data_IF_321534608152
#
_entry.id   IF_321534608152
#
_cell.length_a   1.000
_cell.length_b   1.000
_cell.length_c   1.000
_cell.angle_alpha   90.00
_cell.angle_beta   90.00
_cell.angle_gamma   90.00
#
_symmetry.space_group_name_H-M   'P 1'
#
loop_
_entity.id
_entity.type
_entity.pdbx_description
1 polymer ?
#
# COMPACT_ATOMS: atom_id res chain seq x y z
N UNK A 1 50.38 -48.63 18.12
CA UNK A 1 49.27 -47.81 18.47
C UNK A 1 48.14 -47.74 17.27
N UNK A 2 47.43 -48.32 16.97
CA UNK A 2 46.41 -48.18 15.89
C UNK A 2 45.07 -46.96 16.33
N UNK A 3 45.63 -45.46 15.65
CA UNK A 3 44.27 -44.73 16.17
C UNK A 3 43.61 -45.21 15.98
N UNK A 4 42.61 -45.22 17.26
CA UNK A 4 41.12 -44.90 17.73
C UNK A 4 40.71 -44.37 16.30
N UNK A 5 39.21 -45.03 15.52
CA UNK A 5 38.88 -44.16 14.49
C UNK A 5 37.88 -43.08 15.16
N UNK A 6 38.72 -41.82 14.39
CA UNK A 6 37.63 -40.84 15.01
C UNK A 6 36.06 -40.66 14.55
N UNK A 7 35.60 -40.10 15.94
CA UNK A 7 34.08 -40.75 15.38
C UNK A 7 33.78 -39.81 14.22
N UNK A 8 32.95 -39.89 13.21
CA UNK A 8 32.72 -38.58 12.07
C UNK A 8 31.50 -37.98 12.61
N UNK A 9 32.04 -36.54 11.95
CA UNK A 9 31.43 -35.42 12.61
C UNK A 9 29.88 -35.35 12.41
N UNK A 10 29.31 -35.67 11.30
CA UNK A 10 28.23 -36.02 10.88
C UNK A 10 27.39 -36.49 12.26
N UNK A 11 27.95 -37.72 13.07
CA UNK A 11 27.45 -38.49 14.08
C UNK A 11 27.47 -37.94 15.21
N UNK A 12 28.58 -37.22 15.59
CA UNK A 12 28.43 -36.47 17.02
C UNK A 12 27.39 -35.25 16.64
N UNK A 13 27.60 -34.38 15.63
CA UNK A 13 26.57 -33.35 15.53
C UNK A 13 25.27 -33.71 15.77
N UNK A 14 24.45 -35.28 15.14
CA UNK A 14 23.18 -36.07 15.12
C UNK A 14 23.06 -35.97 16.65
N UNK A 15 23.53 -36.82 17.30
CA UNK A 15 24.06 -36.89 18.84
C UNK A 15 23.34 -35.96 19.78
N UNK A 16 24.05 -34.78 19.22
CA UNK A 16 24.52 -33.26 20.16
C UNK A 16 22.51 -32.95 19.80
N UNK A 17 22.72 -33.27 18.48
CA UNK A 17 20.98 -32.70 18.05
C UNK A 17 19.78 -33.78 18.72
N UNK A 18 20.18 -34.85 19.36
CA UNK A 18 18.95 -35.91 19.70
C UNK A 18 19.49 -35.47 21.43
N UNK A 19 20.67 -35.30 22.03
CA UNK A 19 20.27 -34.11 23.49
C UNK A 19 19.92 -33.17 23.50
N UNK A 20 20.02 -32.36 22.45
CA UNK A 20 19.11 -31.16 22.95
C UNK A 20 17.73 -31.45 22.43
N UNK A 21 17.24 -32.51 21.73
CA UNK A 21 15.63 -32.39 21.69
C UNK A 21 15.17 -32.81 23.28
N UNK A 22 15.89 -33.73 23.90
CA UNK A 22 15.55 -34.21 25.24
C UNK A 22 16.07 -33.46 26.32
N UNK A 23 16.62 -32.16 26.21
CA UNK A 23 17.08 -31.49 26.64
C UNK A 23 15.55 -29.73 26.70
N UNK A 24 14.85 -30.31 25.64
CA UNK A 24 13.80 -29.31 25.04
C UNK A 24 14.48 -28.36 24.48
N UNK A 25 15.60 -28.14 24.23
CA UNK A 25 16.20 -27.26 23.21
C UNK A 25 16.14 -27.12 21.87
N UNK A 26 14.95 -26.79 21.49
CA UNK A 26 14.40 -27.10 20.37
C UNK A 26 15.34 -26.48 19.12
N UNK A 27 15.47 -25.07 19.36
CA UNK A 27 16.12 -25.08 18.49
C UNK A 27 17.68 -25.01 18.10
N UNK A 28 18.10 -25.35 19.21
CA UNK A 28 19.18 -26.05 19.27
C UNK A 28 19.76 -27.28 18.51
N UNK A 29 18.15 -28.15 18.83
CA UNK A 29 18.21 -29.41 18.12
C UNK A 29 17.80 -29.21 16.77
N UNK A 30 17.48 -28.44 16.17
CA UNK A 30 17.09 -28.06 14.79
C UNK A 30 18.36 -27.38 14.19
N UNK A 31 18.92 -26.75 14.75
CA UNK A 31 20.30 -26.23 13.83
C UNK A 31 21.19 -27.46 14.30
N UNK A 32 21.19 -28.10 14.61
CA UNK A 32 22.58 -29.57 14.96
C UNK A 32 21.84 -30.36 13.57
N UNK A 33 20.41 -30.86 13.64
CA UNK A 33 20.00 -31.64 12.24
C UNK A 33 20.08 -30.93 11.10
N UNK A 34 19.84 -29.82 10.96
CA UNK A 34 20.30 -29.03 9.93
C UNK A 34 21.47 -29.58 9.27
N UNK A 35 22.80 -29.03 10.44
CA UNK A 35 23.76 -29.21 10.35
C UNK A 35 24.77 -31.06 9.77
N UNK A 36 23.68 -31.95 10.90
CA UNK A 36 24.14 -33.34 10.41
C UNK A 36 23.69 -33.73 8.90
N UNK A 37 22.51 -32.85 8.46
CA UNK A 37 21.51 -33.34 7.21
C UNK A 37 22.71 -32.91 6.26
N UNK A 38 23.86 -31.40 6.22
CA UNK A 38 24.29 -30.97 5.41
C UNK A 38 25.35 -32.10 5.44
N UNK A 39 25.59 -32.74 6.02
CA UNK A 39 27.26 -33.23 6.29
C UNK A 39 27.17 -34.58 5.68
N UNK A 40 25.90 -35.33 6.00
CA UNK A 40 25.31 -36.27 5.47
C UNK A 40 24.79 -36.17 3.79
N UNK A 41 24.94 -35.19 3.18
CA UNK A 41 24.46 -34.77 1.62
C UNK A 41 25.42 -35.24 0.61
N UNK A 42 26.81 -35.19 1.08
CA UNK A 42 27.83 -35.50 0.44
C UNK A 42 28.20 -36.95 0.55
N UNK A 43 27.88 -37.85 1.47
CA UNK A 43 28.37 -39.12 2.19
C UNK A 43 27.01 -40.00 0.99
N UNK A 44 27.68 -41.15 0.49
CA UNK A 44 26.98 -42.20 -0.54
C UNK A 44 26.53 -43.36 0.82
N UNK A 45 25.67 -44.16 0.35
CA UNK A 45 25.56 -45.17 1.16
C UNK A 45 24.93 -45.18 2.87
N UNK A 46 24.40 -43.49 2.94
CA UNK A 46 23.64 -43.55 4.21
C UNK A 46 22.68 -43.17 4.67
N UNK A 47 21.92 -44.19 4.02
CA UNK A 47 20.23 -44.02 3.84
C UNK A 47 19.39 -43.64 4.73
N UNK A 48 19.86 -44.89 6.10
CA UNK A 48 19.39 -44.61 6.73
C UNK A 48 19.52 -43.58 8.07
N UNK A 49 20.56 -43.44 8.32
CA UNK A 49 21.06 -41.99 9.13
C UNK A 49 20.59 -40.94 8.54
N UNK A 50 20.43 -40.54 7.35
CA UNK A 50 19.65 -39.48 6.85
C UNK A 50 17.99 -39.61 6.78
N UNK A 51 17.32 -41.03 7.09
CA UNK A 51 16.30 -40.87 7.34
C UNK A 51 15.92 -40.52 9.07
N UNK A 52 17.18 -41.06 9.84
CA UNK A 52 17.03 -40.35 11.15
C UNK A 52 17.13 -39.02 11.53
N UNK A 53 18.17 -38.59 10.56
CA UNK A 53 18.05 -37.49 10.89
C UNK A 53 17.36 -36.43 10.25
N UNK A 54 16.65 -36.96 9.22
CA UNK A 54 15.24 -36.28 9.23
C UNK A 54 14.28 -35.97 9.98
N UNK A 55 13.57 -37.59 10.65
CA UNK A 55 13.08 -37.57 12.02
C UNK A 55 13.21 -36.58 13.09
N UNK A 56 14.84 -36.61 13.20
CA UNK A 56 15.47 -35.48 14.69
C UNK A 56 14.96 -33.88 13.91
N UNK A 57 15.26 -33.51 12.80
CA UNK A 57 14.88 -32.53 12.27
C UNK A 57 13.37 -32.02 11.99
N UNK A 58 12.17 -32.95 12.12
CA UNK A 58 11.32 -33.00 11.16
C UNK A 58 10.15 -32.46 12.78
N UNK A 59 10.84 -33.34 14.11
CA UNK A 59 9.98 -33.23 14.97
C UNK A 59 10.60 -32.00 15.96
N UNK A 60 12.61 -31.52 16.00
CA UNK A 60 12.65 -30.60 16.57
C UNK A 60 12.05 -29.01 16.21
N UNK A 61 12.01 -28.73 14.42
CA UNK A 61 10.97 -27.75 13.54
C UNK A 61 9.53 -27.79 14.34
N UNK A 62 8.62 -28.94 14.18
CA UNK A 62 7.38 -28.71 15.04
C UNK A 62 7.31 -28.04 16.04
N UNK A 63 8.41 -28.67 16.97
CA UNK A 63 8.34 -28.37 18.43
C UNK A 63 9.02 -26.99 18.70
N UNK A 64 9.85 -26.43 18.06
CA UNK A 64 10.38 -25.00 17.94
C UNK A 64 9.45 -23.95 17.22
N UNK A 65 8.44 -24.45 16.20
CA UNK A 65 7.32 -23.68 15.58
C UNK A 65 7.74 -23.50 14.59
N UNK A 66 8.93 -23.91 14.00
CA UNK A 66 9.21 -23.85 12.46
C UNK A 66 8.77 -24.74 12.11
N UNK A 67 7.14 -24.45 11.71
CA UNK A 67 6.04 -25.33 11.01
C UNK A 67 6.39 -25.80 9.33
N UNK A 68 6.65 -24.82 8.64
CA UNK A 68 6.96 -24.94 7.01
C UNK A 68 8.51 -25.57 7.03
N UNK A 69 9.21 -26.01 7.66
CA UNK A 69 10.74 -27.01 8.01
C UNK A 69 9.98 -28.54 8.47
N UNK A 70 9.24 -28.58 9.57
CA UNK A 70 8.63 -29.41 9.66
C UNK A 70 7.46 -30.39 8.68
N UNK A 71 6.73 -29.49 7.97
CA UNK A 71 5.58 -30.13 7.03
C UNK A 71 6.60 -30.30 5.73
N UNK A 72 7.79 -29.44 5.16
CA UNK A 72 8.83 -30.24 4.11
C UNK A 72 9.79 -31.66 5.32
N UNK A 73 10.21 -31.56 5.52
CA UNK A 73 10.76 -32.97 6.37
C UNK A 73 9.69 -34.27 6.62
N UNK A 74 8.40 -33.92 6.92
CA UNK A 74 7.67 -35.04 7.12
C UNK A 74 7.12 -35.33 5.75
N UNK A 75 6.99 -34.53 4.76
CA UNK A 75 6.74 -35.11 3.10
C UNK A 75 7.95 -35.67 2.42
N UNK A 76 9.44 -35.25 3.23
CA UNK A 76 9.94 -35.60 2.45
C UNK A 76 10.10 -37.50 3.20
N UNK A 77 9.84 -37.76 4.29
CA UNK A 77 10.12 -38.93 5.02
C UNK A 77 9.14 -39.92 4.52
N UNK A 78 8.14 -39.32 4.35
CA UNK A 78 6.48 -39.51 3.70
C UNK A 78 6.60 -40.31 2.43
N UNK A 79 7.79 -39.47 1.16
CA UNK A 79 8.34 -40.18 0.25
C UNK A 79 8.94 -41.55 0.75
N UNK A 80 9.74 -41.88 1.66
CA UNK A 80 11.04 -42.69 2.12
C UNK A 80 10.22 -43.73 2.57
N UNK A 81 9.40 -43.38 3.67
CA UNK A 81 8.60 -44.31 4.61
C UNK A 81 6.99 -44.20 4.52
N UNK A 82 6.07 -44.70 3.23
CA UNK A 82 5.01 -43.83 3.15
C UNK A 82 4.22 -44.65 4.13
N UNK A 83 4.59 -46.11 4.92
CA UNK A 83 3.37 -46.54 5.40
C UNK A 83 3.92 -45.87 7.54
N UNK A 84 4.80 -45.41 7.22
CA UNK A 84 4.89 -44.51 9.07
C UNK A 84 4.00 -43.58 8.99
N UNK A 85 2.72 -43.38 8.01
CA UNK A 85 1.86 -42.21 7.88
C UNK A 85 2.15 -40.27 8.19
N UNK A 86 3.51 -40.44 8.56
CA UNK A 86 3.61 -39.11 8.01
C UNK A 86 3.27 -38.20 7.23
N UNK A 87 2.37 -38.54 6.16
CA UNK A 87 1.06 -37.63 5.25
C UNK A 87 0.56 -37.16 6.20
N UNK A 88 -0.24 -37.52 7.00
CA UNK A 88 -0.98 -37.57 8.15
C UNK A 88 -0.39 -36.27 9.30
N UNK A 89 0.85 -36.44 9.58
CA UNK A 89 1.32 -35.50 10.31
C UNK A 89 1.38 -34.43 9.94
N UNK A 90 1.86 -33.92 8.11
CA UNK A 90 2.11 -33.33 7.27
C UNK A 90 0.70 -32.47 7.10
N UNK A 91 0.13 -33.24 6.80
CA UNK A 91 -1.40 -32.49 6.64
C UNK A 91 -1.74 -31.88 7.84
N UNK A 92 -1.93 -32.18 9.01
CA UNK A 92 -2.18 -31.57 10.09
C UNK A 92 -1.46 -30.27 10.22
N UNK A 93 -0.17 -30.53 10.14
CA UNK A 93 0.89 -29.18 10.97
C UNK A 93 0.43 -28.26 9.50
N UNK A 94 0.26 -28.60 8.11
CA UNK A 94 0.31 -27.70 7.10
C UNK A 94 -1.33 -26.94 7.41
N UNK A 95 -2.14 -27.75 8.18
CA UNK A 95 -3.45 -27.00 8.53
C UNK A 95 -3.08 -25.69 9.75
N UNK A 96 -2.52 -26.58 10.19
CA UNK A 96 -1.97 -25.71 11.51
C UNK A 96 -1.49 -24.33 11.16
N UNK A 97 -0.38 -24.42 9.92
CA UNK A 97 0.78 -23.13 9.25
C UNK A 97 -0.65 -22.20 8.24
N UNK A 98 -1.40 -23.30 7.75
CA UNK A 98 -2.67 -22.06 6.93
C UNK A 98 -3.79 -21.37 7.66
N UNK A 99 -3.81 -22.39 9.00
CA UNK A 99 -4.86 -20.85 9.91
C UNK A 99 -3.86 -19.78 10.24
N UNK A 100 -2.80 -20.37 10.87
CA UNK A 100 -1.91 -19.41 10.90
C UNK A 100 -1.73 -18.08 10.53
N UNK A 101 -1.30 -18.20 8.84
CA UNK A 101 -0.99 -17.34 8.18
C UNK A 101 -2.41 -16.58 7.63
N UNK A 102 -3.89 -17.15 7.70
CA UNK A 102 -5.16 -16.92 7.83
C UNK A 102 -5.55 -15.83 8.91
N UNK A 103 -4.80 -16.00 10.11
CA UNK A 103 -4.77 -14.82 11.01
C UNK A 103 -4.39 -13.62 11.09
N UNK A 104 -2.92 -14.47 10.66
CA UNK A 104 -1.45 -13.12 10.30
C UNK A 104 -2.44 -12.28 9.27
N UNK A 105 -3.11 -12.83 8.22
CA UNK A 105 -3.34 -11.72 7.07
C UNK A 105 -4.60 -11.05 7.53
N UNK A 106 -5.71 -11.83 8.08
CA UNK A 106 -6.72 -11.07 8.48
C UNK A 106 -5.81 -10.04 9.82
N UNK A 107 -5.46 -10.02 10.33
CA UNK A 107 -4.73 -9.44 11.91
C UNK A 107 -4.08 -7.91 10.55
N UNK A 108 -2.96 -8.22 9.42
CA UNK A 108 -2.49 -7.05 8.55
C UNK A 108 -3.73 -6.16 8.20
N UNK A 109 -4.82 -7.46 7.17
CA UNK A 109 -6.25 -6.44 6.48
C UNK A 109 -7.19 -5.67 7.20
N UNK A 110 -7.14 -6.04 9.30
CA UNK A 110 -7.47 -5.12 9.54
C UNK A 110 -6.90 -4.04 10.24
N UNK A 111 -5.72 -3.92 10.49
CA UNK A 111 -4.86 -2.83 10.81
C UNK A 111 -4.84 -1.58 9.64
N UNK A 112 -4.49 -2.49 8.25
CA UNK A 112 -4.40 -1.29 7.31
C UNK A 112 -5.86 -0.90 6.80
N UNK A 113 -7.30 -1.28 6.84
CA UNK A 113 -8.19 -1.10 7.39
C UNK A 113 -8.70 0.13 8.52
N UNK A 114 -8.06 -0.22 9.75
CA UNK A 114 -7.72 0.78 10.53
C UNK A 114 -6.96 1.80 10.54
N UNK A 115 -5.87 1.95 9.76
CA UNK A 115 -5.17 3.19 9.66
C UNK A 115 -5.76 4.04 7.96
N UNK A 116 -6.65 3.08 7.02
CA UNK A 116 -7.91 3.45 6.50
C UNK A 116 -8.76 4.84 6.75
N UNK A 117 -9.30 3.93 7.73
CA UNK A 117 -10.44 5.00 8.81
C UNK A 117 -10.00 6.10 9.39
N UNK A 118 -9.20 5.79 10.14
CA UNK A 118 -8.52 6.69 10.94
C UNK A 118 -7.93 7.53 9.57
N UNK A 119 -7.39 7.72 9.16
CA UNK A 119 -7.23 9.01 7.99
C UNK A 119 -8.25 9.30 7.30
N UNK A 120 -9.34 8.73 6.75
CA UNK A 120 -10.44 9.37 6.66
C UNK A 120 -11.32 9.45 7.72
N UNK A 121 -11.06 9.71 8.86
CA UNK A 121 -12.04 10.59 9.71
C UNK A 121 -10.98 11.87 9.96
N UNK A 122 -9.68 11.86 9.88
CA UNK A 122 -8.70 13.05 9.73
C UNK A 122 -8.43 13.73 8.80
N UNK A 123 -9.17 13.57 7.85
CA UNK A 123 -9.49 14.09 6.50
C UNK A 123 -8.41 14.61 5.51
N UNK A 124 -7.31 13.24 5.61
CA UNK A 124 -6.04 12.51 4.83
C UNK A 124 -6.71 11.63 4.35
N UNK A 125 -7.24 12.24 3.16
CA UNK A 125 -7.83 11.93 1.32
C UNK A 125 -6.21 11.06 0.99
N UNK A 126 -5.47 11.59 1.27
CA UNK A 126 -4.14 10.71 0.47
C UNK A 126 -3.78 9.74 1.15
N UNK A 127 -3.69 9.68 2.54
CA UNK A 127 -3.08 8.26 2.96
C UNK A 127 -4.18 7.63 3.28
N UNK A 128 -5.73 7.97 3.36
CA UNK A 128 -6.87 7.00 3.23
C UNK A 128 -6.80 5.96 2.13
N UNK A 129 -6.54 6.82 1.08
CA UNK A 129 -6.74 6.17 -0.32
C UNK A 129 -5.44 4.91 -0.50
N UNK A 130 -4.65 5.64 -0.19
CA UNK A 130 -2.93 4.59 -0.45
C UNK A 130 -3.02 3.43 0.70
N UNK A 131 -3.86 3.70 2.53
CA UNK A 131 -3.76 2.47 2.80
C UNK A 131 -5.26 1.52 2.63
N UNK A 132 -6.11 1.95 1.62
CA UNK A 132 -7.55 1.37 1.37
C UNK A 132 -7.06 0.49 -0.16
N UNK A 133 -6.01 0.80 -0.96
CA UNK A 133 -5.45 0.32 -2.07
C UNK A 133 -4.48 -0.73 -1.60
N UNK A 134 -3.75 -0.83 -0.23
CA UNK A 134 -3.01 -1.68 0.26
C UNK A 134 -3.76 -3.33 0.68
N UNK A 135 -5.09 -2.28 1.82
CA UNK A 135 -5.94 -3.48 1.84
C UNK A 135 -6.78 -4.69 0.34
N UNK A 136 -6.58 -3.19 -0.85
CA UNK A 136 -7.42 -4.52 -1.56
C UNK A 136 -6.82 -5.34 -2.43
N UNK A 137 -5.28 -4.64 -2.69
CA UNK A 137 -3.81 -5.87 -2.98
C UNK A 137 -3.95 -6.75 -1.94
N UNK A 138 -4.04 -6.84 -0.77
CA UNK A 138 -4.02 -8.30 -0.14
C UNK A 138 -5.23 -8.61 -0.51
N UNK A 139 -6.36 -8.25 -1.20
CA UNK A 139 -7.33 -9.24 -1.27
C UNK A 139 -8.67 -8.48 -1.47
N UNK A 140 -9.94 -8.79 -2.00
CA UNK A 140 -11.03 -8.27 -2.26
C UNK A 140 -11.87 -7.95 -0.69
N UNK A 141 -12.07 -6.70 -0.37
CA UNK A 141 -12.88 -6.29 0.82
C UNK A 141 -13.28 -4.89 0.07
N UNK A 142 -15.11 -5.04 0.21
CA UNK A 142 -15.80 -4.11 -0.12
C UNK A 142 -16.08 -2.58 0.57
N UNK A 143 -14.97 -3.24 2.05
CA UNK A 143 -14.76 -1.41 2.99
C UNK A 143 -13.97 -0.70 2.22
N UNK A 144 -12.50 -1.86 1.82
CA UNK A 144 -11.85 -1.10 1.21
C UNK A 144 -12.14 0.37 0.19
N UNK A 145 -12.90 -0.83 -0.69
CA UNK A 145 -13.04 -0.21 -2.06
C UNK A 145 -14.49 1.32 -1.43
N UNK A 146 -15.00 1.22 -0.48
CA UNK A 146 -15.72 2.25 -0.33
C UNK A 146 -14.99 3.18 0.39
N UNK A 147 -13.75 3.36 1.02
CA UNK A 147 -13.26 3.86 1.54
C UNK A 147 -12.39 4.59 0.41
N UNK A 148 -11.89 4.28 -0.06
CA UNK A 148 -11.23 4.08 -1.84
C UNK A 148 -11.90 5.65 -2.54
N UNK A 149 -13.14 5.10 -2.57
CA UNK A 149 -14.34 5.78 -3.74
C UNK A 149 -14.03 7.08 -2.94
N UNK A 150 -14.90 6.82 -1.45
CA UNK A 150 -14.83 8.37 -0.75
C UNK A 150 -13.89 9.03 -0.87
N UNK A 151 -12.40 8.68 -0.80
CA UNK A 151 -11.26 9.80 -0.62
C UNK A 151 -10.84 9.88 -1.55
N UNK A 152 -11.07 9.04 -3.11
CA UNK A 152 -10.99 10.11 -4.41
C UNK A 152 -11.90 10.90 -4.78
N UNK A 153 -13.50 10.75 -4.40
CA UNK A 153 -14.37 12.24 -4.85
C UNK A 153 -14.23 12.86 -3.80
N UNK A 154 -13.46 12.65 -2.24
CA UNK A 154 -13.35 14.01 -1.80
C UNK A 154 -11.67 14.48 -2.19
N UNK A 155 -10.59 13.82 -3.03
CA UNK A 155 -9.77 14.63 -3.65
C UNK A 155 -10.23 15.50 -4.79
N UNK A 156 -11.15 14.61 -5.83
CA UNK A 156 -11.93 15.33 -7.01
C UNK A 156 -12.11 16.34 -6.51
N UNK A 157 -13.53 16.80 -5.71
CA UNK A 157 -13.55 17.93 -4.91
C UNK A 157 -13.15 18.95 -4.07
N UNK A 158 -11.69 18.25 -3.22
CA UNK A 158 -11.11 19.59 -2.67
C UNK A 158 -10.05 19.93 -3.88
N UNK A 159 -9.72 18.90 -4.74
CA UNK A 159 -8.66 20.06 -6.01
C UNK A 159 -9.87 21.11 -6.84
N UNK A 160 -11.44 20.79 -6.66
CA UNK A 160 -12.13 21.60 -7.56
C UNK A 160 -12.48 23.16 -6.84
N UNK A 161 -12.58 22.93 -5.04
CA UNK A 161 -12.24 24.00 -4.01
C UNK A 161 -10.97 24.91 -4.57
N UNK A 162 -10.15 23.77 -4.52
CA UNK A 162 -8.55 24.39 -4.47
C UNK A 162 -8.89 25.42 -5.69
N UNK A 163 -8.72 24.57 -6.99
CA UNK A 163 -9.13 25.51 -8.21
C UNK A 163 -9.93 26.59 -8.16
N UNK A 164 -11.06 26.70 -7.90
CA UNK A 164 -12.13 27.80 -7.55
C UNK A 164 -11.57 28.70 -6.77
N UNK A 165 -10.79 28.42 -5.55
CA UNK A 165 -10.14 29.22 -4.27
C UNK A 165 -8.95 29.84 -4.90
N UNK A 166 -8.14 29.52 -5.97
CA UNK A 166 -7.50 29.43 -7.12
C UNK A 166 -7.44 30.57 -7.65
N UNK A 167 -8.57 30.14 -8.83
CA UNK A 167 -9.58 31.30 -9.51
C UNK A 167 -10.04 32.48 -8.68
N UNK A 168 -10.47 32.33 -7.66
CA UNK A 168 -10.69 33.62 -7.35
C UNK A 168 -9.76 34.31 -6.70
N UNK A 169 -8.35 33.66 -6.34
CA UNK A 169 -7.13 34.69 -6.24
C UNK A 169 -6.62 35.15 -7.16
N UNK A 170 -6.42 34.27 -8.14
CA UNK A 170 -5.95 34.78 -10.04
C UNK A 170 -6.91 35.83 -10.33
N UNK A 171 -8.57 35.82 -10.23
CA UNK A 171 -8.91 36.77 -10.85
C UNK A 171 -10.15 37.57 -9.58
N UNK A 172 -10.21 36.90 -8.43
CA UNK A 172 -11.09 37.95 -7.74
C UNK A 172 -10.30 38.49 -6.22
N UNK A 173 -8.74 38.86 -6.75
CA UNK A 173 -8.40 39.96 -5.75
C UNK A 173 -7.37 40.92 -6.57
N UNK A 174 -8.23 41.00 -7.73
CA UNK A 174 -7.74 42.58 -8.08
C UNK A 174 -9.50 43.15 -8.06
N UNK A 175 -9.29 44.44 -7.11
CA UNK A 175 -10.88 45.21 -7.32
C UNK A 175 -10.54 45.77 -9.07
N UNK A 176 -11.22 45.69 -9.98
CA UNK A 176 -11.40 46.76 -10.88
C UNK A 176 -10.10 48.22 -10.70
N UNK A 177 -9.09 47.96 -11.37
CA UNK A 177 -8.54 49.23 -11.35
C UNK A 177 -9.44 49.92 -12.68
N UNK A 178 -9.83 50.72 -12.31
CA UNK A 178 -10.60 51.68 -12.57
C UNK A 178 -9.90 51.95 -14.28
N UNK A 179 -10.42 51.50 -15.11
CA UNK A 179 -10.00 51.34 -16.40
C UNK A 179 -10.37 53.00 -16.98
N UNK A 180 -9.34 53.50 -17.49
CA UNK A 180 -9.51 55.05 -18.29
C UNK A 180 -10.22 54.47 -19.63
N UNK A 181 -11.32 55.44 -20.45
CA UNK A 181 -11.57 55.50 -21.79
C UNK A 181 -11.04 55.13 -22.82
N UNK A 182 -9.64 55.09 -22.64
CA UNK A 182 -8.21 54.71 -23.25
C UNK A 182 -8.16 53.10 -23.19
N UNK A 183 -7.70 53.27 -21.97
CA UNK A 183 -7.50 51.49 -21.74
C UNK A 183 -8.30 50.71 -22.10
N UNK A 184 -9.67 51.04 -21.91
CA UNK A 184 -10.73 50.52 -22.20
C UNK A 184 -10.85 50.36 -23.40
N UNK A 185 -10.75 51.24 -24.75
CA UNK A 185 -10.51 50.80 -26.03
C UNK A 185 -9.87 49.64 -26.76
N UNK A 186 -8.84 49.14 -25.51
CA UNK A 186 -7.79 48.67 -25.78
C UNK A 186 -7.92 47.27 -25.69
N UNK A 187 -8.98 46.99 -24.77
CA UNK A 187 -9.51 45.32 -24.85
C UNK A 187 -9.92 44.68 -25.58
N UNK A 188 -9.92 43.29 -25.98
CA UNK A 188 -10.23 42.33 -26.99
C UNK A 188 -11.26 42.39 -26.90
N UNK A 189 -11.89 42.73 -28.45
CA UNK A 189 -13.33 43.09 -28.96
C UNK A 189 -14.60 41.10 -27.94
N UNK A 190 -14.22 40.23 -27.47
CA UNK A 190 -14.58 39.76 -26.90
C UNK A 190 -14.96 39.61 -25.37
N UNK A 191 -13.91 40.40 -24.97
CA UNK A 191 -14.31 40.59 -23.18
C UNK A 191 -15.16 41.33 -23.22
N UNK A 192 -15.79 40.98 -21.65
CA UNK A 192 -17.09 41.41 -21.44
C UNK A 192 -16.73 42.79 -20.39
N UNK A 193 -17.48 44.14 -20.78
CA UNK A 193 -17.58 45.17 -19.97
C UNK A 193 -19.22 45.37 -19.30
N UNK A 194 -19.13 46.07 -18.53
CA UNK A 194 -20.19 46.31 -17.46
C UNK A 194 -19.96 47.45 -18.45
N UNK A 195 -22.00 48.65 -18.37
CA UNK A 195 -21.85 49.47 -18.95
C UNK A 195 -22.71 50.19 -18.19
N UNK A 196 -22.97 51.48 -18.26
CA UNK A 196 -23.77 52.22 -17.36
C UNK A 196 -24.49 52.96 -18.50
N UNK A 197 -25.68 53.12 -18.42
CA UNK A 197 -26.47 53.96 -19.71
C UNK A 197 -27.76 54.76 -18.56
N UNK A 198 -27.62 55.91 -18.06
CA UNK A 198 -28.30 56.49 -17.07
C UNK A 198 -28.48 55.71 -15.92
N UNK A 199 -29.47 55.34 -15.53
CA UNK A 199 -29.73 54.91 -14.12
C UNK A 199 -29.96 52.92 -14.69
N UNK A 200 -29.47 52.45 -15.54
CA UNK A 200 -29.44 50.73 -15.68
C UNK A 200 -28.24 50.55 -16.09
N UNK A 201 -27.54 49.18 -15.53
CA UNK A 201 -26.69 48.69 -15.95
C UNK A 201 -26.38 47.10 -16.34
N UNK A 202 -25.55 47.29 -17.91
CA UNK A 202 -26.12 45.58 -18.32
C UNK A 202 -24.55 45.16 -18.74
N UNK A 203 -24.49 44.40 -18.98
CA UNK A 203 -22.70 43.96 -19.43
C UNK A 203 -22.67 43.46 -21.14
N UNK A 204 -22.05 43.72 -21.77
CA UNK A 204 -22.10 44.28 -23.50
C UNK A 204 -20.30 43.43 -23.65
N UNK A 205 -20.36 43.29 -24.89
CA UNK A 205 -18.94 42.91 -25.48
C UNK A 205 -17.65 44.66 -25.44
N UNK A 206 -16.35 44.47 -25.11
CA UNK A 206 -15.75 45.69 -25.77
C UNK A 206 -15.99 46.08 -27.27
N UNK A 207 -16.59 45.37 -28.05
CA UNK A 207 -16.84 45.74 -29.85
C UNK A 207 -17.84 46.14 -29.70
N UNK A 208 -19.04 45.85 -29.06
CA UNK A 208 -20.36 46.06 -29.04
C UNK A 208 -20.33 47.95 -28.24
N UNK A 209 -19.43 47.74 -26.96
CA UNK A 209 -19.29 48.90 -26.39
C UNK A 209 -18.51 50.10 -27.31
N UNK A 210 -17.64 49.99 -28.08
CA UNK A 210 -16.74 50.81 -28.94
C UNK A 210 -17.86 51.23 -30.49
N UNK A 211 -18.35 50.41 -30.33
CA UNK A 211 -19.65 50.33 -31.21
C UNK A 211 -20.89 51.89 -31.15
N UNK A 212 -21.48 51.37 -29.52
CA UNK A 212 -21.98 52.18 -29.48
C UNK A 212 -21.41 53.87 -29.44
N UNK A 213 -20.05 53.42 -28.36
CA UNK A 213 -19.65 55.29 -28.43
C UNK A 213 -19.59 55.68 -29.81
N UNK A 214 -18.78 55.23 -30.98
CA UNK A 214 -18.90 55.88 -32.50
C UNK A 214 -20.16 56.06 -32.74
N UNK A 215 -21.22 55.88 -32.63
CA UNK A 215 -22.65 55.91 -33.25
C UNK A 215 -23.57 57.32 -32.20
N UNK A 216 -22.58 57.58 -31.24
CA UNK A 216 -22.80 59.11 -30.76
C UNK A 216 -23.77 58.81 -29.09
N UNK A 217 -24.02 57.76 -28.72
CA UNK A 217 -24.03 57.66 -27.63
C UNK A 217 -23.72 57.59 -26.39
N UNK A 218 -24.82 58.45 -25.67
CA UNK A 218 -23.66 58.79 -24.34
C UNK A 218 -23.77 57.39 -23.29
N UNK A 219 -22.97 57.19 -23.55
CA UNK A 219 -22.42 55.86 -22.38
C UNK A 219 -21.39 56.04 -21.57
N UNK A 220 -21.64 56.12 -20.21
CA UNK A 220 -20.18 56.43 -19.50
C UNK A 220 -19.71 55.07 -19.04
N UNK A 221 -18.51 55.25 -19.27
CA UNK A 221 -17.46 53.75 -18.80
C UNK A 221 -18.31 53.51 -17.20
N UNK A 222 -18.16 52.05 -17.32
CA UNK A 222 -18.58 51.76 -15.87
C UNK A 222 -17.87 52.00 -14.72
N UNK A 223 -16.67 52.34 -14.95
CA UNK A 223 -15.49 52.69 -14.05
C UNK A 223 -15.26 54.23 -14.01
N UNK A 224 -15.47 55.38 -14.47
CA UNK A 224 -15.77 57.01 -14.37
C UNK A 224 -14.57 57.54 -14.79
N UNK A 225 -14.16 58.54 -15.16
CA UNK A 225 -15.20 59.99 -15.70
C UNK A 225 -14.72 60.32 -17.04
N UNK A 226 -15.74 61.14 -17.60
CA UNK A 226 -15.22 61.77 -18.82
C UNK A 226 -14.44 62.84 -18.62
N UNK A 227 -13.27 62.93 -19.79
CA UNK A 227 -12.28 63.97 -19.38
C UNK A 227 -13.09 65.19 -20.43
N UNK A 228 -12.77 66.51 -19.60
CA UNK A 228 -13.04 67.38 -20.49
C UNK A 228 -12.40 68.35 -20.39
N UNK A 229 -11.94 69.02 -21.94
CA UNK A 229 -10.32 69.59 -22.22
C UNK A 229 -9.13 68.65 -22.58
#
# INVERSE_FOLDING_TARGET
>A
MTPTPETPLWLSTLERGEEFLAEENYLAAQIQAEQALKLLADVEGHGAEKIRTRKLLAQASYKAKNLEIAVEQFRILHKVEPKAGHDKTAALIAGELSRRNKNAHRRDVNEALGRARQALADRDYYNAAEAAREVLEMGENGEARAILAEAEAAKKGVASKRHQAFEKRAYGARPPRQLSDWEASQLPDDRKVQVKDGNKSYWTTSAEWRRYQREGGHVSSPYGQPFYR
#
